data_IF_879370501134
#
_entry.id   IF_879370501134
#
_cell.length_a   1.000
_cell.length_b   1.000
_cell.length_c   1.000
_cell.angle_alpha   90.00
_cell.angle_beta   90.00
_cell.angle_gamma   90.00
#
_symmetry.space_group_name_H-M   'P 1'
#
loop_
_entity.id
_entity.type
_entity.pdbx_description
1 polymer ?
#
# COMPACT_ATOMS: atom_id res chain seq x y z
N UNK A 1 -9.54 -17.63 57.86
CA UNK A 1 -10.83 -17.40 57.17
C UNK A 1 -10.53 -16.33 56.43
N UNK A 2 -9.97 -16.26 55.34
CA UNK A 2 -9.92 -14.76 54.39
C UNK A 2 -9.32 -15.41 53.22
N UNK A 3 -10.12 -15.68 52.23
CA UNK A 3 -9.99 -16.07 50.84
C UNK A 3 -11.28 -16.19 50.20
N UNK A 4 -11.64 -15.57 48.76
CA UNK A 4 -12.76 -15.73 48.26
C UNK A 4 -13.86 -14.63 47.91
N UNK A 5 -13.46 -13.20 47.89
CA UNK A 5 -14.47 -12.33 47.23
C UNK A 5 -13.30 -11.94 46.45
N UNK A 6 -12.66 -12.02 45.56
CA UNK A 6 -12.26 -10.74 44.64
C UNK A 6 -11.49 -11.95 43.34
N UNK A 7 -13.07 -11.97 42.22
CA UNK A 7 -12.53 -12.52 41.02
C UNK A 7 -13.86 -12.70 40.03
N UNK A 8 -14.27 -11.55 39.84
CA UNK A 8 -15.36 -11.09 39.27
C UNK A 8 -15.03 -9.82 38.06
N UNK A 9 -13.96 -9.76 38.04
CA UNK A 9 -13.59 -8.88 36.86
C UNK A 9 -11.79 -8.85 37.02
N UNK A 10 -11.97 -9.82 35.69
CA UNK A 10 -10.83 -9.93 34.52
C UNK A 10 -10.97 -11.49 34.23
N UNK A 11 -11.67 -11.45 33.31
CA UNK A 11 -11.58 -12.28 31.99
C UNK A 11 -12.74 -12.02 30.83
N UNK A 12 -12.52 -11.17 30.02
CA UNK A 12 -12.85 -10.91 28.86
C UNK A 12 -12.23 -11.80 28.00
N UNK A 13 -12.88 -13.09 28.37
CA UNK A 13 -12.35 -14.41 26.91
C UNK A 13 -12.83 -13.84 25.29
N UNK A 14 -11.56 -13.22 24.98
CA UNK A 14 -11.53 -13.00 23.42
C UNK A 14 -12.36 -14.10 22.94
N UNK A 15 -13.10 -14.15 22.80
CA UNK A 15 -14.11 -14.97 21.97
C UNK A 15 -14.06 -14.67 20.67
N UNK A 16 -13.04 -16.02 19.82
CA UNK A 16 -13.35 -15.59 18.62
C UNK A 16 -14.27 -16.44 17.77
N UNK A 17 -15.16 -16.11 16.97
CA UNK A 17 -15.80 -16.69 16.11
C UNK A 17 -15.16 -17.17 14.84
N UNK A 18 -16.03 -18.65 14.85
CA UNK A 18 -15.10 -19.45 13.92
C UNK A 18 -16.29 -19.38 12.49
N UNK A 19 -15.79 -18.51 11.52
CA UNK A 19 -17.00 -18.40 10.41
C UNK A 19 -16.38 -18.64 9.17
N UNK A 20 -17.27 -19.22 8.35
CA UNK A 20 -16.91 -19.43 7.00
C UNK A 20 -17.86 -18.85 6.04
N UNK A 21 -17.19 -18.40 4.60
CA UNK A 21 -17.89 -18.18 3.76
C UNK A 21 -18.92 -19.13 3.23
N UNK A 22 -19.99 -19.31 2.61
CA UNK A 22 -21.01 -20.17 2.02
C UNK A 22 -21.40 -19.77 0.31
N UNK A 23 -21.54 -20.37 -0.09
CA UNK A 23 -22.19 -20.28 -1.17
C UNK A 23 -23.35 -21.28 -1.66
N UNK A 24 -24.55 -20.16 -1.72
CA UNK A 24 -26.08 -20.84 -1.89
C UNK A 24 -26.42 -21.29 -3.51
N UNK A 25 -27.24 -22.06 -3.38
CA UNK A 25 -28.03 -22.61 -4.97
C UNK A 25 -28.02 -21.89 -5.81
N UNK A 26 -28.52 -20.87 -5.21
CA UNK A 26 -28.36 -18.96 -6.03
C UNK A 26 -27.10 -18.68 -6.25
N UNK A 27 -26.23 -18.66 -6.05
CA UNK A 27 -24.64 -18.24 -6.76
C UNK A 27 -24.52 -16.79 -5.73
N UNK A 28 -25.66 -17.05 -4.53
CA UNK A 28 -25.38 -15.68 -3.75
C UNK A 28 -24.29 -15.90 -2.22
N UNK A 29 -23.55 -15.20 -1.39
CA UNK A 29 -22.39 -15.40 -0.56
C UNK A 29 -23.38 -14.96 0.84
N UNK A 30 -23.22 -15.79 1.67
CA UNK A 30 -23.63 -15.64 2.48
C UNK A 30 -22.23 -16.02 4.23
N UNK A 31 -22.25 -15.51 5.07
CA UNK A 31 -21.12 -15.84 6.22
C UNK A 31 -22.15 -16.54 6.74
N UNK A 32 -21.79 -18.12 7.34
CA UNK A 32 -22.15 -19.00 8.69
C UNK A 32 -21.33 -18.90 9.63
N UNK A 33 -21.74 -19.07 10.88
CA UNK A 33 -21.12 -19.48 11.68
C UNK A 33 -20.75 -21.02 12.11
N UNK A 34 -19.68 -21.50 12.25
CA UNK A 34 -19.49 -23.37 11.69
C UNK A 34 -18.67 -23.37 13.45
N UNK A 35 -18.66 -24.83 13.73
CA UNK A 35 -18.42 -25.56 15.21
C UNK A 35 -17.63 -26.20 14.40
N UNK A 36 -16.80 -26.69 12.91
CA UNK A 36 -15.71 -27.16 11.92
C UNK A 36 -14.50 -26.53 12.52
N UNK A 37 -13.75 -27.74 13.88
CA UNK A 37 -12.60 -27.25 14.36
C UNK A 37 -11.30 -27.19 13.16
N UNK A 38 -11.82 -27.82 11.82
CA UNK A 38 -10.70 -27.26 10.58
C UNK A 38 -10.92 -26.39 10.17
N UNK A 39 -12.05 -25.23 10.40
CA UNK A 39 -11.24 -23.98 9.88
C UNK A 39 -10.32 -23.56 10.80
N UNK A 40 -8.82 -23.73 11.25
CA UNK A 40 -7.75 -23.40 11.59
C UNK A 40 -7.46 -21.97 12.30
N UNK A 41 -8.40 -21.00 11.48
CA UNK A 41 -7.96 -19.76 11.80
C UNK A 41 -9.16 -19.00 12.50
N UNK A 42 -9.60 -18.49 13.69
CA UNK A 42 -10.60 -17.87 14.84
C UNK A 42 -10.56 -16.40 14.18
N UNK A 43 -11.39 -15.67 13.85
CA UNK A 43 -11.77 -14.50 13.66
C UNK A 43 -12.13 -13.29 14.69
N UNK A 44 -10.98 -12.33 15.10
CA UNK A 44 -11.75 -11.34 16.04
C UNK A 44 -13.12 -11.13 15.56
N UNK A 45 -13.97 -11.19 16.95
CA UNK A 45 -15.46 -11.04 17.07
C UNK A 45 -15.98 -9.85 15.93
N UNK A 46 -15.16 -8.26 16.38
CA UNK A 46 -15.80 -7.44 15.58
C UNK A 46 -14.97 -7.76 13.94
N UNK A 47 -14.66 -7.82 13.68
CA UNK A 47 -13.91 -8.33 12.18
C UNK A 47 -15.23 -8.66 11.71
N UNK A 48 -15.78 -10.42 12.73
CA UNK A 48 -16.84 -10.96 11.79
C UNK A 48 -17.99 -11.09 12.02
N UNK A 49 -18.15 -10.06 12.92
CA UNK A 49 -19.84 -9.25 13.06
C UNK A 49 -19.45 -8.08 11.55
N UNK A 50 -18.38 -7.22 11.63
CA UNK A 50 -18.79 -6.50 10.35
C UNK A 50 -18.84 -7.27 8.73
N UNK A 51 -18.39 -8.75 8.78
CA UNK A 51 -18.05 -9.29 7.51
C UNK A 51 -19.46 -10.15 7.25
N UNK A 52 -20.05 -10.20 8.66
CA UNK A 52 -21.63 -10.77 8.97
C UNK A 52 -22.48 -9.97 8.06
N UNK A 53 -22.36 -8.53 9.05
CA UNK A 53 -23.22 -7.15 8.08
C UNK A 53 -23.38 -7.35 6.90
N UNK A 54 -21.97 -6.89 6.41
CA UNK A 54 -21.68 -7.03 5.18
C UNK A 54 -22.04 -8.13 4.19
N UNK A 55 -22.25 -8.88 4.25
CA UNK A 55 -22.22 -10.02 3.52
C UNK A 55 -24.36 -10.31 3.33
N UNK A 56 -24.25 -9.87 4.98
CA UNK A 56 -26.54 -9.78 4.92
C UNK A 56 -26.78 -8.83 4.27
N UNK A 57 -26.16 -7.30 4.18
CA UNK A 57 -26.44 -6.57 2.61
C UNK A 57 -26.14 -6.99 1.38
N UNK A 58 -25.28 -8.23 0.84
CA UNK A 58 -25.60 -8.58 -0.38
C UNK A 58 -23.80 -8.94 -0.46
N UNK A 59 -23.88 -9.97 -1.77
CA UNK A 59 -22.68 -10.82 -1.58
C UNK A 59 -21.32 -9.43 -2.17
N UNK A 60 -21.96 -8.29 -2.73
CA UNK A 60 -21.04 -7.14 -3.56
C UNK A 60 -20.84 -6.23 -2.20
N UNK A 61 -21.53 -6.44 -1.07
CA UNK A 61 -20.88 -5.59 -0.19
C UNK A 61 -19.85 -6.12 1.24
N UNK A 62 -20.06 -7.58 0.87
CA UNK A 62 -19.43 -9.19 1.57
C UNK A 62 -18.15 -8.14 0.49
N UNK A 63 -18.19 -8.63 -0.44
CA UNK A 63 -16.87 -8.65 -1.61
C UNK A 63 -16.24 -7.64 -1.57
N UNK A 64 -16.64 -6.37 -1.64
CA UNK A 64 -15.97 -5.18 -1.44
C UNK A 64 -15.53 -4.84 0.25
N UNK A 65 -16.32 -5.32 0.98
CA UNK A 65 -15.15 -5.16 2.53
C UNK A 65 -13.85 -5.85 2.53
N UNK A 66 -13.75 -7.37 2.19
CA UNK A 66 -12.81 -7.81 2.07
C UNK A 66 -12.14 -7.38 1.11
N UNK A 67 -12.35 -6.83 -0.24
CA UNK A 67 -10.67 -5.81 -0.56
C UNK A 67 -10.48 -4.73 -0.14
N UNK A 68 -11.16 -3.91 0.93
CA UNK A 68 -11.12 -2.80 1.23
C UNK A 68 -10.52 -2.89 2.68
N UNK A 69 -11.44 -2.84 3.92
CA UNK A 69 -11.49 -2.65 5.22
C UNK A 69 -10.64 -3.80 6.01
N UNK A 70 -11.04 -5.33 5.10
CA UNK A 70 -10.41 -6.58 5.48
C UNK A 70 -9.38 -7.00 4.64
N UNK A 71 -8.90 -5.91 4.08
CA UNK A 71 -7.61 -6.67 2.87
C UNK A 71 -6.58 -6.81 3.97
N UNK A 72 -5.94 -6.87 4.62
CA UNK A 72 -4.62 -7.06 5.37
C UNK A 72 -5.30 -7.55 7.21
N UNK A 73 -6.58 -8.25 6.96
CA UNK A 73 -6.67 -9.08 8.59
C UNK A 73 -6.17 -10.45 7.93
N UNK A 74 -6.09 -11.35 8.80
CA UNK A 74 -5.98 -12.69 8.56
C UNK A 74 -7.45 -13.26 8.72
N UNK A 75 -7.73 -13.61 7.42
CA UNK A 75 -9.00 -14.81 7.65
C UNK A 75 -8.60 -15.81 7.26
N UNK A 76 -10.27 -17.10 7.56
CA UNK A 76 -9.73 -18.45 6.97
C UNK A 76 -9.82 -18.44 5.24
N UNK A 77 -9.36 -19.66 4.89
CA UNK A 77 -9.17 -19.72 3.05
C UNK A 77 -10.10 -19.55 2.09
N UNK A 78 -11.19 -20.01 2.58
CA UNK A 78 -12.80 -19.43 1.67
C UNK A 78 -12.39 -17.52 1.54
N UNK A 79 -12.44 -16.85 2.88
CA UNK A 79 -12.65 -15.61 2.90
C UNK A 79 -10.91 -15.11 1.93
N UNK A 80 -10.35 -15.66 1.94
CA UNK A 80 -8.64 -14.95 1.33
C UNK A 80 -9.06 -15.24 0.16
N UNK A 81 -9.98 -16.67 -0.71
CA UNK A 81 -10.20 -16.91 -2.03
C UNK A 81 -11.05 -16.08 -2.26
N UNK A 82 -12.25 -15.50 -1.76
CA UNK A 82 -13.30 -14.16 -2.18
C UNK A 82 -13.09 -12.77 -2.33
N UNK A 83 -11.51 -12.79 -1.13
CA UNK A 83 -10.78 -11.41 -1.38
C UNK A 83 -10.14 -11.53 -2.36
N UNK A 84 -9.05 -12.38 -3.35
CA UNK A 84 -8.75 -12.66 -4.09
C UNK A 84 -9.32 -11.99 -5.70
N UNK A 85 -10.48 -12.97 -5.35
CA UNK A 85 -11.06 -12.20 -6.09
C UNK A 85 -11.61 -11.01 -6.82
N UNK A 86 -12.42 -10.28 -5.51
CA UNK A 86 -12.66 -9.03 -5.23
C UNK A 86 -11.31 -7.99 -5.34
N UNK A 87 -10.04 -8.38 -5.02
CA UNK A 87 -8.61 -7.60 -5.78
C UNK A 87 -8.68 -7.00 -6.72
N UNK A 88 -9.16 -8.39 -7.72
CA UNK A 88 -8.55 -8.68 -8.91
C UNK A 88 -9.61 -7.20 -9.82
N UNK A 89 -11.22 -6.87 -9.33
CA UNK A 89 -11.96 -5.77 -9.28
C UNK A 89 -10.99 -4.58 -9.38
N UNK A 90 -10.32 -4.43 -7.65
CA UNK A 90 -10.11 -3.21 -7.45
C UNK A 90 -8.37 -2.67 -8.25
N UNK A 91 -7.77 -4.06 -8.58
CA UNK A 91 -6.64 -3.93 -9.69
C UNK A 91 -7.00 -3.25 -11.03
N UNK A 92 -7.97 -3.31 -11.48
CA UNK A 92 -8.42 -2.81 -13.03
C UNK A 92 -8.71 -1.80 -12.45
N UNK A 93 -9.36 -1.13 -11.63
CA UNK A 93 -10.37 0.44 -10.82
C UNK A 93 -9.01 1.16 -10.73
N UNK A 94 -7.88 0.53 -9.67
CA UNK A 94 -6.32 1.74 -9.45
C UNK A 94 -5.62 1.54 -11.28
N UNK A 95 -6.01 0.25 -11.85
CA UNK A 95 -5.22 0.90 -13.43
C UNK A 95 -6.16 1.87 -14.00
N UNK A 96 -7.19 2.19 -13.75
CA UNK A 96 -8.14 3.38 -14.48
C UNK A 96 -7.80 4.62 -13.79
N UNK A 97 -7.26 5.46 -14.69
CA UNK A 97 -6.72 6.89 -14.43
C UNK A 97 -8.06 7.25 -14.00
N UNK A 98 -7.83 8.38 -13.15
CA UNK A 98 -8.79 9.50 -12.48
C UNK A 98 -9.63 9.73 -13.56
N UNK A 99 -9.99 10.12 -14.70
CA UNK A 99 -10.76 10.67 -15.54
C UNK A 99 -11.77 9.35 -15.84
N UNK A 100 -11.14 8.40 -15.97
CA UNK A 100 -12.28 7.30 -16.82
C UNK A 100 -12.57 6.62 -15.36
N UNK A 101 -11.70 6.85 -14.72
CA UNK A 101 -12.78 6.01 -13.39
C UNK A 101 -14.23 6.92 -12.66
N UNK A 102 -14.11 8.17 -13.06
CA UNK A 102 -14.86 8.86 -12.99
C UNK A 102 -15.93 8.94 -13.87
N UNK A 103 -15.98 8.74 -15.69
CA UNK A 103 -16.51 8.37 -16.31
C UNK A 103 -17.23 6.75 -16.14
N UNK A 104 -16.67 5.89 -15.84
CA UNK A 104 -17.40 4.85 -15.26
C UNK A 104 -18.17 4.49 -14.37
N UNK A 105 -17.62 6.19 -13.21
CA UNK A 105 -18.65 6.12 -11.82
C UNK A 105 -19.62 6.82 -12.58
N UNK A 106 -19.72 7.44 -13.23
CA UNK A 106 -20.86 8.49 -13.83
C UNK A 106 -22.13 7.78 -15.14
N UNK A 107 -21.17 6.46 -15.39
CA UNK A 107 -21.91 5.69 -16.40
C UNK A 107 -23.44 5.13 -15.79
N UNK A 108 -24.43 4.96 -16.71
CA UNK A 108 -25.56 4.28 -16.09
C UNK A 108 -25.74 2.78 -17.19
N UNK A 109 -24.65 2.80 -18.16
CA UNK A 109 -23.96 1.65 -18.80
C UNK A 109 -23.19 0.44 -18.29
N UNK A 110 -24.01 -0.82 -18.00
CA UNK A 110 -23.07 -2.38 -17.82
C UNK A 110 -22.10 -2.31 -18.63
N UNK A 111 -21.67 -1.66 -19.75
CA UNK A 111 -20.27 -2.55 -20.72
C UNK A 111 -19.45 -2.49 -19.88
N UNK A 112 -18.94 -3.63 -20.21
CA UNK A 112 -17.58 -4.15 -20.15
C UNK A 112 -16.55 -3.05 -21.04
N UNK A 113 -17.04 -2.11 -21.23
CA UNK A 113 -16.18 -1.41 -22.83
C UNK A 113 -15.50 -0.33 -21.55
N UNK A 114 -15.43 -0.22 -20.18
CA UNK A 114 -14.95 0.86 -19.37
C UNK A 114 -13.56 0.11 -18.75
N UNK A 115 -13.21 -0.88 -18.90
CA UNK A 115 -11.89 -1.52 -19.01
C UNK A 115 -12.18 -2.15 -17.72
N UNK A 116 -13.48 -3.02 -17.02
CA UNK A 116 -13.49 -3.52 -15.61
C UNK A 116 -14.62 -4.54 -15.95
N UNK A 117 -14.12 -5.53 -17.50
CA UNK A 117 -14.61 -6.73 -17.56
C UNK A 117 -13.99 -7.52 -16.51
N UNK A 118 -14.74 -8.95 -16.53
CA UNK A 118 -15.01 -9.76 -15.78
C UNK A 118 -13.49 -10.67 -16.36
N UNK A 119 -12.75 -11.34 -15.52
CA UNK A 119 -11.51 -12.17 -15.57
C UNK A 119 -12.19 -13.20 -16.90
N UNK A 120 -11.18 -13.71 -17.71
CA UNK A 120 -11.55 -14.63 -18.97
C UNK A 120 -11.63 -16.19 -18.61
N UNK A 121 -12.35 -16.56 -19.68
CA UNK A 121 -12.83 -18.11 -19.17
C UNK A 121 -11.88 -19.02 -18.52
N UNK A 122 -10.46 -18.77 -19.23
CA UNK A 122 -9.36 -20.03 -18.75
C UNK A 122 -9.13 -19.36 -17.01
N UNK A 123 -8.98 -18.03 -17.03
CA UNK A 123 -8.68 -17.22 -15.88
C UNK A 123 -9.91 -17.95 -14.56
N UNK A 124 -11.35 -17.74 -14.89
CA UNK A 124 -12.31 -18.63 -13.87
C UNK A 124 -11.95 -19.75 -13.77
N UNK A 125 -11.93 -20.49 -14.80
CA UNK A 125 -12.03 -22.17 -14.56
C UNK A 125 -10.42 -22.33 -13.63
N UNK A 126 -8.93 -21.59 -13.73
CA UNK A 126 -8.44 -21.64 -12.99
C UNK A 126 -8.85 -21.32 -11.35
N UNK A 127 -9.58 -20.67 -11.05
CA UNK A 127 -10.14 -19.84 -9.96
C UNK A 127 -10.53 -21.16 -9.29
N UNK A 128 -12.00 -22.37 -10.12
CA UNK A 128 -12.95 -22.53 -9.65
C UNK A 128 -11.87 -23.80 -8.96
N UNK A 129 -11.04 -24.12 -9.86
CA UNK A 129 -9.84 -25.20 -9.27
C UNK A 129 -8.74 -24.86 -8.24
N UNK A 130 -8.86 -24.04 -8.28
CA UNK A 130 -7.77 -23.14 -6.91
C UNK A 130 -8.54 -22.98 -5.38
N UNK A 131 -10.59 -23.05 -5.58
CA UNK A 131 -11.04 -22.86 -4.33
C UNK A 131 -10.89 -23.71 -3.52
N UNK A 132 -11.00 -23.52 -2.25
CA UNK A 132 -10.58 -23.74 -1.21
C UNK A 132 -12.21 -24.76 -0.76
N UNK A 133 -12.04 -25.81 0.33
CA UNK A 133 -12.92 -26.44 0.31
C UNK A 133 -13.82 -25.72 1.04
N UNK A 134 -15.22 -25.37 1.22
CA UNK A 134 -16.22 -24.40 1.66
C UNK A 134 -17.63 -24.85 1.17
N UNK A 135 -18.06 -24.40 2.37
CA UNK A 135 -19.88 -25.14 2.20
C UNK A 135 -20.65 -24.39 0.53
N UNK A 136 -21.14 -25.32 -0.33
CA UNK A 136 -21.63 -25.00 -1.60
C UNK A 136 -20.54 -24.49 -2.56
N UNK A 137 -19.76 -24.97 -2.67
CA UNK A 137 -18.78 -25.23 -3.52
C UNK A 137 -18.71 -25.86 -5.03
N UNK A 138 -19.84 -26.65 -5.24
CA UNK A 138 -20.48 -27.49 -6.02
C UNK A 138 -21.34 -26.53 -6.90
N UNK A 139 -21.90 -25.05 -6.18
CA UNK A 139 -22.77 -23.96 -7.02
C UNK A 139 -21.72 -23.19 -7.67
N UNK A 140 -20.38 -23.49 -7.06
CA UNK A 140 -19.25 -22.35 -7.97
C UNK A 140 -19.13 -22.78 -9.54
N UNK A 141 -19.46 -21.81 -10.28
CA UNK A 141 -19.61 -21.99 -11.84
C UNK A 141 -19.19 -20.64 -12.08
N UNK A 142 -18.39 -20.54 -13.15
CA UNK A 142 -18.02 -19.42 -14.44
C UNK A 142 -19.08 -18.17 -14.39
N UNK A 143 -19.99 -18.77 -14.47
CA UNK A 143 -21.37 -17.82 -14.57
C UNK A 143 -21.72 -17.35 -13.24
N UNK A 144 -21.91 -18.33 -11.98
CA UNK A 144 -21.71 -17.14 -10.94
C UNK A 144 -20.56 -15.84 -10.21
N UNK A 145 -19.66 -17.13 -10.97
CA UNK A 145 -18.70 -15.84 -10.63
C UNK A 145 -18.69 -14.45 -11.67
N UNK A 146 -19.11 -14.63 -12.94
CA UNK A 146 -19.62 -13.47 -13.86
C UNK A 146 -20.34 -12.59 -13.03
N UNK A 147 -21.41 -12.81 -12.46
CA UNK A 147 -22.81 -12.17 -11.62
C UNK A 147 -22.12 -11.73 -10.22
N UNK A 148 -21.35 -12.43 -9.88
CA UNK A 148 -20.49 -11.93 -8.65
C UNK A 148 -20.05 -10.56 -9.13
N UNK A 149 -19.12 -11.02 -10.21
CA UNK A 149 -18.67 -9.67 -10.68
C UNK A 149 -18.95 -8.24 -11.09
N UNK A 150 -20.23 -8.64 -11.48
CA UNK A 150 -20.54 -7.59 -12.23
C UNK A 150 -21.58 -6.85 -11.13
N UNK A 151 -22.21 -7.80 -10.13
CA UNK A 151 -23.00 -7.17 -8.95
C UNK A 151 -21.79 -6.41 -8.06
N UNK A 152 -20.81 -6.84 -8.12
CA UNK A 152 -19.29 -6.52 -7.38
C UNK A 152 -18.88 -4.81 -7.95
N UNK A 153 -18.94 -5.05 -9.06
CA UNK A 153 -18.59 -3.63 -10.00
C UNK A 153 -19.58 -2.70 -9.59
N UNK A 154 -20.76 -3.24 -9.79
CA UNK A 154 -22.18 -2.24 -9.68
C UNK A 154 -21.92 -1.80 -8.35
N UNK A 155 -21.72 -2.57 -7.47
CA UNK A 155 -21.86 -1.83 -6.06
C UNK A 155 -20.80 -0.88 -5.63
N UNK A 156 -19.46 -1.11 -6.17
CA UNK A 156 -18.12 -0.49 -6.21
C UNK A 156 -18.39 1.30 -6.62
N UNK A 157 -18.96 0.67 -8.01
CA UNK A 157 -18.55 2.21 -8.98
C UNK A 157 -19.69 3.04 -8.55
N UNK A 158 -20.90 2.32 -7.55
CA UNK A 158 -22.20 3.10 -6.97
C UNK A 158 -21.29 3.87 -5.77
N UNK A 159 -20.59 3.33 -5.05
CA UNK A 159 -20.32 3.75 -3.57
C UNK A 159 -19.22 4.97 -4.06
N UNK A 160 -17.90 4.80 -5.03
CA UNK A 160 -17.16 5.84 -5.67
C UNK A 160 -17.96 7.10 -5.93
N UNK A 161 -18.98 6.78 -6.62
CA UNK A 161 -20.06 7.74 -7.27
C UNK A 161 -20.22 9.08 -5.94
N UNK A 162 -20.44 8.20 -5.14
CA UNK A 162 -21.88 8.82 -4.30
C UNK A 162 -20.79 9.82 -3.44
N UNK A 163 -19.47 9.31 -2.88
CA UNK A 163 -18.39 9.95 -2.33
C UNK A 163 -18.28 10.95 -2.32
N UNK A 164 -18.03 11.65 -1.40
CA UNK A 164 -18.12 13.19 -1.53
C UNK A 164 -17.22 14.45 -2.17
N UNK A 165 -15.55 13.52 -2.23
CA UNK A 165 -14.01 13.82 -2.35
C UNK A 165 -14.65 13.07 -3.96
N UNK A 166 -15.15 12.63 -4.44
CA UNK A 166 -15.20 11.68 -5.78
C UNK A 166 -14.68 10.08 -6.00
N UNK A 167 -14.73 9.52 -7.55
CA UNK A 167 -14.33 8.37 -7.45
C UNK A 167 -12.64 8.07 -6.65
N UNK A 168 -11.73 8.71 -7.33
CA UNK A 168 -10.34 8.97 -6.83
C UNK A 168 -10.45 8.98 -5.22
N UNK A 169 -11.14 9.32 -4.57
CA UNK A 169 -11.21 9.69 -3.14
C UNK A 169 -11.54 8.36 -2.41
N UNK A 170 -13.05 7.87 -3.17
CA UNK A 170 -13.19 6.72 -2.49
C UNK A 170 -12.18 5.39 -2.75
N UNK A 171 -11.43 5.26 -3.49
CA UNK A 171 -10.12 4.27 -4.15
C UNK A 171 -9.22 4.68 -2.74
N UNK A 172 -8.76 5.59 -2.13
CA UNK A 172 -7.86 6.17 -1.60
C UNK A 172 -8.41 5.96 -0.20
N UNK A 173 -9.40 5.77 0.14
CA UNK A 173 -9.85 5.41 1.48
C UNK A 173 -10.38 4.54 1.83
N UNK A 174 -10.67 3.39 1.01
CA UNK A 174 -11.26 2.34 0.53
C UNK A 174 -9.90 1.16 1.30
N UNK A 175 -8.50 1.54 0.84
CA UNK A 175 -7.24 1.10 1.32
C UNK A 175 -6.49 1.88 0.67
N UNK A 176 -5.30 2.66 1.67
CA UNK A 176 -4.30 3.18 1.25
C UNK A 176 -3.07 2.11 0.32
N UNK A 177 -3.45 0.93 0.75
CA UNK A 177 -2.81 -0.07 -0.25
C UNK A 177 -3.01 0.27 -1.58
N UNK A 178 -4.07 0.06 -2.25
CA UNK A 178 -4.64 0.34 -3.74
C UNK A 178 -3.99 2.28 -4.14
N UNK A 179 -3.40 2.88 -3.45
CA UNK A 179 -2.61 3.90 -3.69
C UNK A 179 -1.68 3.75 -4.11
N UNK A 180 -0.79 2.82 -3.69
CA UNK A 180 0.69 2.26 -4.08
C UNK A 180 0.67 1.46 -5.31
N UNK A 181 -0.31 0.61 -5.57
CA UNK A 181 -0.69 -0.06 -6.62
C UNK A 181 -0.64 0.99 -8.20
N UNK A 182 0.20 0.65 -9.32
CA UNK A 182 0.38 1.11 -10.18
C UNK A 182 1.40 2.41 -10.20
N UNK A 183 1.93 2.23 -9.34
CA UNK A 183 3.17 3.64 -8.30
C UNK A 183 4.20 2.83 -9.03
N UNK A 184 5.01 3.64 -9.49
CA UNK A 184 6.86 3.47 -9.13
C UNK A 184 7.65 3.69 -7.68
N UNK A 185 8.26 3.00 -7.30
CA UNK A 185 8.76 3.33 -5.91
C UNK A 185 10.49 3.34 -6.44
N UNK A 186 11.15 4.78 -6.34
CA UNK A 186 12.51 4.87 -6.04
C UNK A 186 12.70 4.41 -4.97
N UNK A 187 13.75 3.98 -4.91
CA UNK A 187 14.33 3.29 -3.90
C UNK A 187 15.90 4.33 -3.66
N UNK A 188 16.19 4.27 -2.23
CA UNK A 188 17.63 4.56 -2.02
C UNK A 188 17.79 3.93 -0.46
N UNK A 189 19.18 3.16 -0.97
CA UNK A 189 19.18 2.26 0.32
C UNK A 189 21.20 2.78 1.00
N UNK A 190 21.69 2.37 1.97
CA UNK A 190 22.73 2.07 2.13
C UNK A 190 23.56 1.08 1.25
N UNK A 191 24.78 1.00 0.73
CA UNK A 191 25.50 0.21 0.69
C UNK A 191 27.04 0.24 1.08
N UNK A 192 26.88 -0.85 2.23
CA UNK A 192 28.21 -0.44 2.68
C UNK A 192 29.02 -1.62 2.37
N UNK A 193 29.24 -1.99 1.18
CA UNK A 193 30.01 -3.23 0.30
C UNK A 193 30.95 -1.89 -0.82
N UNK A 194 30.93 -0.53 -0.78
CA UNK A 194 31.25 0.20 -1.58
C UNK A 194 31.75 1.67 -0.86
N UNK A 195 32.64 1.93 -0.50
CA UNK A 195 32.98 2.99 0.36
C UNK A 195 32.65 4.22 -0.70
N UNK A 196 33.42 3.99 -1.99
CA UNK A 196 33.05 5.21 -2.90
C UNK A 196 31.60 5.56 -3.14
N UNK A 197 30.99 4.34 -3.47
CA UNK A 197 29.34 4.57 -3.83
C UNK A 197 28.65 3.68 -2.72
N UNK A 198 28.55 4.69 -1.12
CA UNK A 198 27.95 4.22 0.03
C UNK A 198 26.57 4.02 0.20
N UNK A 199 25.89 4.06 -1.85
CA UNK A 199 24.52 4.22 -1.78
C UNK A 199 23.98 3.08 -2.68
N UNK A 200 22.83 2.54 -3.00
CA UNK A 200 22.31 1.69 -3.92
C UNK A 200 20.81 2.41 -4.39
N UNK A 201 20.78 2.64 -5.32
CA UNK A 201 19.34 2.78 -5.94
C UNK A 201 18.93 1.90 -6.92
N UNK A 202 17.32 1.67 -7.14
CA UNK A 202 16.57 0.98 -7.96
C UNK A 202 15.33 1.09 -7.73
N UNK A 203 14.58 1.49 -9.59
CA UNK A 203 13.32 1.98 -9.17
C UNK A 203 12.53 0.45 -9.40
N UNK A 204 11.05 0.56 -9.18
CA UNK A 204 10.14 -0.80 -9.01
C UNK A 204 8.97 0.09 -9.35
N UNK A 205 8.33 -1.06 -10.00
CA UNK A 205 6.62 -0.87 -10.00
C UNK A 205 5.90 -1.57 -9.20
N UNK A 206 4.98 -1.34 -8.55
CA UNK A 206 4.06 -1.93 -7.82
C UNK A 206 3.02 -2.64 -8.78
N UNK A 207 3.45 -3.88 -9.04
CA UNK A 207 2.60 -4.63 -9.67
C UNK A 207 1.09 -5.25 -9.08
N UNK A 208 1.30 -6.20 -7.93
CA UNK A 208 0.11 -6.93 -7.63
C UNK A 208 0.18 -6.48 -6.39
N UNK A 209 -1.02 -6.75 -5.49
CA UNK A 209 -1.62 -6.68 -3.98
C UNK A 209 -1.92 -8.23 -3.92
N UNK A 210 -1.08 -8.95 -3.30
CA UNK A 210 -1.21 -10.43 -2.91
C UNK A 210 -2.30 -10.71 -2.16
N UNK A 211 -2.86 -11.85 -2.24
CA UNK A 211 -3.66 -12.69 -1.18
C UNK A 211 -3.59 -12.20 0.22
N UNK A 212 -2.89 -11.89 0.77
CA UNK A 212 -2.24 -11.58 2.07
C UNK A 212 -1.67 -9.97 2.40
N UNK A 213 -2.36 -9.80 1.08
CA UNK A 213 -2.06 -7.53 1.24
C UNK A 213 -1.19 -7.51 0.98
N UNK A 214 0.10 -8.16 0.34
CA UNK A 214 1.27 -7.83 0.22
C UNK A 214 1.81 -7.15 -1.14
N UNK A 215 2.28 -5.83 -1.35
CA UNK A 215 2.50 -5.31 -2.27
C UNK A 215 4.10 -6.48 -2.89
N UNK A 216 3.24 -6.68 -4.01
CA UNK A 216 4.83 -6.98 -5.12
C UNK A 216 5.20 -6.16 -5.65
N UNK A 217 6.07 -6.01 -6.16
CA UNK A 217 7.12 -4.85 -6.61
C UNK A 217 8.09 -5.78 -7.37
N UNK A 218 7.82 -5.08 -9.00
CA UNK A 218 8.75 -5.86 -9.96
C UNK A 218 10.04 -4.47 -10.33
N UNK A 219 10.87 -5.01 -10.50
CA UNK A 219 11.62 -3.93 -11.51
C UNK A 219 10.94 -3.26 -12.68
N UNK A 220 11.41 -1.81 -12.51
CA UNK A 220 10.43 -0.68 -13.52
C UNK A 220 11.39 -1.38 -15.22
N UNK A 221 12.72 -1.58 -15.21
CA UNK A 221 12.93 -2.56 -16.16
C UNK A 221 11.87 -3.86 -16.87
N UNK A 222 11.35 -4.47 -15.99
CA UNK A 222 10.65 -5.59 -16.37
C UNK A 222 9.58 -5.73 -16.70
N UNK A 223 8.91 -4.10 -16.07
CA UNK A 223 7.73 -3.62 -16.12
C UNK A 223 7.41 -3.24 -17.86
N UNK A 224 8.50 -2.32 -18.53
CA UNK A 224 8.79 -2.12 -19.67
C UNK A 224 8.80 -3.17 -20.77
N UNK A 225 9.38 -4.82 -20.30
CA UNK A 225 9.38 -5.92 -20.85
C UNK A 225 7.83 -5.75 -21.51
N UNK A 226 6.94 -6.77 -20.26
CA UNK A 226 5.92 -6.90 -20.20
C UNK A 226 4.67 -6.07 -21.01
N UNK A 227 5.07 -4.74 -21.18
CA UNK A 227 4.39 -3.85 -21.42
C UNK A 227 5.02 -3.37 -22.85
N UNK A 228 5.60 -3.77 -23.85
CA UNK A 228 6.98 -3.37 -24.83
C UNK A 228 5.61 -3.64 -25.87
N UNK A 229 4.94 -4.80 -26.05
CA UNK A 229 3.85 -5.16 -26.97
C UNK A 229 3.17 -4.57 -27.24
N UNK A 230 2.26 -3.62 -28.45
CA UNK A 230 1.35 -2.62 -29.31
C UNK A 230 0.21 -2.76 -28.55
N UNK A 231 -0.46 -3.85 -27.90
CA UNK A 231 -1.17 -3.85 -27.26
C UNK A 231 -1.36 -3.16 -25.56
N UNK A 232 -0.04 -2.74 -25.21
CA UNK A 232 -0.18 -2.09 -23.73
C UNK A 232 0.49 -0.68 -23.79
N UNK A 233 0.32 -0.42 -24.89
CA UNK A 233 0.78 1.38 -24.92
C UNK A 233 0.14 2.47 -24.35
N UNK A 234 -0.71 2.23 -23.95
CA UNK A 234 -1.69 2.83 -22.85
C UNK A 234 -1.26 2.94 -21.34
N UNK A 235 -0.96 1.53 -21.04
CA UNK A 235 -0.91 0.91 -19.56
C UNK A 235 0.75 1.47 -19.35
N UNK A 236 1.30 1.50 -20.46
CA UNK A 236 2.94 1.76 -20.08
C UNK A 236 3.17 3.28 -20.29
N UNK A 237 2.02 3.98 -20.94
CA UNK A 237 2.07 5.44 -20.61
C UNK A 237 1.71 6.09 -19.53
N UNK A 238 0.64 5.28 -18.27
CA UNK A 238 0.13 5.74 -17.49
C UNK A 238 1.64 5.48 -16.70
N UNK A 239 1.81 4.47 -16.83
CA UNK A 239 2.83 4.10 -15.70
C UNK A 239 4.02 5.11 -15.55
N UNK A 240 4.91 5.52 -16.93
CA UNK A 240 5.67 6.45 -16.71
C UNK A 240 5.30 7.87 -16.91
N UNK A 241 4.20 8.44 -17.06
CA UNK A 241 3.52 9.73 -16.53
C UNK A 241 4.25 10.52 -15.55
N UNK A 242 4.22 9.71 -14.04
CA UNK A 242 4.74 9.82 -12.79
C UNK A 242 5.88 10.58 -13.10
N UNK A 243 6.81 9.60 -14.17
CA UNK A 243 8.77 9.88 -14.01
C UNK A 243 8.54 10.81 -15.09
N UNK A 244 7.56 10.92 -15.82
CA UNK A 244 7.98 12.34 -16.39
C UNK A 244 7.24 13.27 -16.24
N UNK A 245 6.82 13.44 -14.81
CA UNK A 245 6.17 14.54 -13.83
C UNK A 245 7.31 15.21 -13.17
N UNK A 246 7.86 13.85 -12.88
CA UNK A 246 9.22 14.17 -11.71
C UNK A 246 10.01 14.64 -12.48
N UNK A 247 10.42 14.18 -13.95
CA UNK A 247 11.61 14.99 -14.86
C UNK A 247 11.45 16.23 -15.02
N UNK A 248 10.23 16.66 -14.93
CA UNK A 248 10.01 18.27 -14.81
C UNK A 248 10.57 19.10 -13.87
N UNK A 249 10.27 18.26 -12.74
CA UNK A 249 10.52 19.09 -11.18
C UNK A 249 12.21 18.76 -10.49
N UNK A 250 12.74 17.64 -11.12
CA UNK A 250 14.18 16.85 -10.55
C UNK A 250 14.92 16.71 -12.00
N UNK A 251 16.00 17.65 -11.78
CA UNK A 251 16.96 16.93 -12.95
C UNK A 251 17.62 16.18 -12.69
N UNK A 252 17.96 15.42 -11.47
CA UNK A 252 18.57 14.40 -11.41
C UNK A 252 17.97 12.98 -11.77
N UNK A 253 16.09 13.30 -12.09
CA UNK A 253 15.57 12.11 -12.64
C UNK A 253 15.79 12.11 -14.01
N UNK A 254 15.79 13.37 -14.73
CA UNK A 254 15.64 13.58 -16.03
C UNK A 254 16.95 13.70 -16.72
N UNK A 255 18.13 13.52 -16.13
CA UNK A 255 19.61 12.86 -16.53
C UNK A 255 19.25 11.36 -16.25
N UNK A 256 18.81 10.55 -15.18
CA UNK A 256 18.36 9.09 -14.94
C UNK A 256 17.27 8.90 -16.11
N UNK A 257 16.06 9.26 -16.72
CA UNK A 257 15.41 9.58 -17.77
C UNK A 257 16.20 9.35 -19.02
N UNK A 258 17.03 10.14 -19.35
CA UNK A 258 17.48 10.70 -20.73
C UNK A 258 18.67 9.16 -20.79
N UNK A 259 19.29 9.26 -19.57
CA UNK A 259 20.20 8.30 -20.00
C UNK A 259 20.37 6.44 -19.12
N UNK A 260 18.64 6.11 -19.68
CA UNK A 260 18.20 5.22 -18.87
C UNK A 260 18.49 4.38 -18.33
N UNK A 261 19.39 4.85 -17.03
CA UNK A 261 20.10 4.60 -15.51
C UNK A 261 18.94 4.39 -14.68
N UNK A 262 18.13 5.26 -14.84
CA UNK A 262 16.64 5.16 -14.19
C UNK A 262 15.93 3.56 -14.33
N UNK A 263 16.15 2.83 -15.21
CA UNK A 263 15.76 1.34 -15.15
C UNK A 263 16.87 0.36 -14.68
N UNK A 264 17.90 0.84 -14.13
CA UNK A 264 18.83 -0.10 -14.06
C UNK A 264 19.11 -0.16 -12.14
N UNK A 265 19.40 -0.92 -11.94
CA UNK A 265 19.83 -1.11 -10.23
C UNK A 265 21.31 -0.48 -10.64
N UNK A 266 21.86 0.78 -9.80
CA UNK A 266 23.04 1.84 -9.53
C UNK A 266 23.25 1.97 -8.43
N UNK A 267 24.82 1.57 -7.95
CA UNK A 267 25.80 2.67 -6.96
C UNK A 267 25.61 3.97 -6.68
N UNK A 268 25.15 4.84 -5.91
CA UNK A 268 25.49 6.41 -6.21
C UNK A 268 26.75 6.62 -5.07
N UNK A 269 27.01 7.65 -5.79
CA UNK A 269 28.15 8.22 -4.63
C UNK A 269 27.53 9.52 -3.29
N UNK A 270 27.94 9.88 -2.51
CA UNK A 270 27.54 10.46 -1.53
C UNK A 270 26.95 11.81 -1.98
N UNK A 271 27.38 12.19 -3.26
CA UNK A 271 27.12 13.52 -4.48
C UNK A 271 25.72 13.39 -4.91
N UNK A 272 25.80 11.97 -5.50
CA UNK A 272 24.19 11.88 -5.91
C UNK A 272 23.32 11.32 -5.20
N UNK A 273 23.19 11.03 -4.16
CA UNK A 273 22.65 10.87 -2.89
C UNK A 273 22.33 11.42 -2.51
N UNK A 274 22.80 12.90 -2.34
CA UNK A 274 22.43 14.08 -1.90
C UNK A 274 21.70 14.82 -2.36
N UNK A 275 21.73 14.66 -4.13
CA UNK A 275 20.96 15.69 -5.10
C UNK A 275 19.39 14.62 -4.71
N UNK A 276 19.48 13.34 -5.04
CA UNK A 276 18.33 12.80 -4.81
C UNK A 276 17.22 12.89 -3.72
N UNK A 277 18.01 13.31 -2.46
CA UNK A 277 17.20 13.42 -1.44
C UNK A 277 16.54 14.81 -1.32
N UNK A 278 17.74 15.75 -1.87
CA UNK A 278 16.76 17.36 -1.84
C UNK A 278 15.48 16.74 -2.51
N UNK A 279 15.55 16.07 -3.62
CA UNK A 279 14.35 16.39 -4.82
C UNK A 279 13.49 15.30 -4.26
N UNK A 280 13.20 15.19 -2.96
CA UNK A 280 12.17 13.93 -2.92
C UNK A 280 10.90 14.47 -2.93
N UNK A 281 10.67 15.64 -2.49
CA UNK A 281 9.54 16.61 -2.32
C UNK A 281 9.22 16.59 -3.58
N UNK A 282 9.65 17.14 -4.50
CA UNK A 282 9.39 17.16 -5.92
C UNK A 282 8.70 15.74 -6.38
N UNK A 283 9.89 14.83 -6.47
CA UNK A 283 9.19 13.48 -6.78
C UNK A 283 7.86 12.82 -6.59
N UNK A 284 7.61 13.39 -5.27
CA UNK A 284 6.64 12.65 -4.49
C UNK A 284 4.99 13.69 -4.68
N UNK A 285 5.76 14.96 -5.15
CA UNK A 285 4.62 15.91 -5.64
C UNK A 285 3.86 15.28 -7.03
N UNK A 286 4.98 15.03 -8.26
CA UNK A 286 4.99 14.17 -8.89
C UNK A 286 4.17 12.57 -8.92
N UNK A 287 3.43 12.12 -8.04
CA UNK A 287 3.03 10.83 -7.75
C UNK A 287 4.11 9.62 -7.34
N UNK A 288 5.34 9.86 -7.49
CA UNK A 288 6.28 8.55 -7.22
C UNK A 288 6.47 8.42 -5.76
N UNK A 289 6.04 7.12 -5.46
CA UNK A 289 6.89 6.61 -3.79
C UNK A 289 8.29 6.88 -3.82
N UNK A 290 9.00 7.78 -2.61
CA UNK A 290 10.02 7.29 -2.49
C UNK A 290 10.43 6.63 -1.11
N UNK A 291 11.34 6.05 -1.17
CA UNK A 291 12.00 5.30 -0.46
C UNK A 291 13.26 5.47 0.29
N UNK A 292 13.76 5.66 0.85
CA UNK A 292 14.83 6.12 1.65
C UNK A 292 15.47 5.91 2.81
N UNK A 293 16.68 5.89 3.19
CA UNK A 293 16.80 5.51 4.54
C UNK A 293 16.26 5.91 6.03
N UNK A 294 16.51 5.45 7.10
CA UNK A 294 15.25 5.85 8.16
C UNK A 294 16.20 7.19 8.61
N UNK A 295 17.22 7.62 8.55
CA UNK A 295 18.54 8.35 8.99
C UNK A 295 17.44 10.07 8.26
N UNK A 296 17.17 9.81 7.10
CA UNK A 296 16.70 10.88 6.21
C UNK A 296 15.63 11.65 7.13
N UNK A 297 15.53 12.70 7.06
CA UNK A 297 14.11 13.53 7.71
C UNK A 297 13.74 14.76 6.86
N UNK A 298 13.49 14.14 6.03
CA UNK A 298 13.15 15.48 4.91
C UNK A 298 12.57 16.55 5.19
N UNK A 299 11.19 16.52 6.42
CA UNK A 299 10.30 17.48 6.87
C UNK A 299 10.68 17.84 7.98
N UNK A 300 11.64 17.28 8.64
CA UNK A 300 12.40 17.67 9.60
C UNK A 300 14.21 17.78 9.50
N UNK A 301 14.65 18.75 8.96
CA UNK A 301 16.03 18.99 8.93
C UNK A 301 16.25 19.19 10.53
N UNK A 302 17.56 18.65 10.59
CA UNK A 302 18.52 18.94 11.84
C UNK A 302 18.77 20.01 12.07
N UNK A 303 18.66 20.71 12.57
CA UNK A 303 18.62 21.95 13.17
C UNK A 303 20.06 22.41 13.48
N UNK A 304 21.18 23.11 13.49
CA UNK A 304 22.30 23.49 13.86
C UNK A 304 22.06 24.07 15.40
N UNK A 305 22.72 23.26 16.36
CA UNK A 305 22.13 23.76 18.05
C UNK A 305 23.75 24.34 18.04
N UNK A 306 23.70 25.48 18.91
CA UNK A 306 25.03 26.56 19.17
C UNK A 306 25.01 26.51 20.51
N UNK A 307 25.90 25.71 21.31
CA UNK A 307 26.27 25.44 22.55
C UNK A 307 27.01 26.59 22.90
N UNK A 308 26.42 27.51 23.73
CA UNK A 308 27.42 28.56 24.42
C UNK A 308 27.68 27.90 25.81
N UNK A 309 29.18 27.69 26.04
CA UNK A 309 29.65 27.36 27.24
C UNK A 309 29.94 28.40 28.02
N UNK A 310 29.78 28.81 29.27
CA UNK A 310 30.27 30.20 29.75
C UNK A 310 31.05 29.78 30.98
N UNK A 311 32.36 29.77 31.40
CA UNK A 311 32.47 29.61 32.32
C UNK A 311 33.10 28.32 32.72
N UNK A 312 34.26 27.50 31.79
CA UNK A 312 34.71 26.17 31.94
C UNK A 312 36.21 26.98 32.86
N UNK A 313 36.65 27.74 32.74
CA UNK A 313 37.98 27.76 33.58
C UNK A 313 37.60 28.45 34.85
N UNK A 314 37.99 27.91 35.99
CA UNK A 314 38.26 28.18 37.57
C UNK A 314 39.01 29.49 37.27
N UNK A 315 38.08 30.59 37.62
CA UNK A 315 39.60 31.94 37.85
C UNK A 315 39.80 31.17 39.26
N UNK A 316 41.31 31.38 38.94
CA UNK A 316 42.09 31.71 40.04
C UNK A 316 41.52 33.26 40.37
N UNK A 317 41.09 33.30 41.76
CA UNK A 317 40.92 34.21 42.62
C UNK A 317 42.32 35.02 43.17
N UNK A 318 43.13 35.54 42.17
CA UNK A 318 43.80 36.91 42.09
C UNK A 318 44.06 38.08 41.82
N UNK A 319 43.53 38.27 40.51
CA UNK A 319 43.27 39.54 39.29
C UNK A 319 41.92 39.88 39.48
N UNK A 320 42.59 41.06 39.31
CA UNK A 320 41.16 42.35 39.29
C UNK A 320 40.90 42.27 38.18
N UNK A 321 40.21 41.42 37.09
CA UNK A 321 39.32 41.69 35.81
C UNK A 321 38.61 39.75 35.95
N UNK A 322 37.62 40.26 36.20
CA UNK A 322 36.63 38.53 35.39
C UNK A 322 35.78 38.89 34.09
N UNK A 323 36.70 38.55 33.20
CA UNK A 323 36.61 37.90 32.02
C UNK A 323 35.95 36.80 31.93
N UNK A 324 34.76 36.58 31.59
CA UNK A 324 34.08 35.52 31.46
C UNK A 324 34.32 35.04 30.05
N UNK A 325 34.89 33.56 30.55
CA UNK A 325 35.66 32.51 29.61
C UNK A 325 34.28 32.10 28.86
N UNK A 326 34.15 31.83 27.17
CA UNK A 326 33.35 31.94 26.43
C UNK A 326 33.54 30.61 25.22
N UNK A 327 33.46 29.78 24.89
CA UNK A 327 33.32 29.06 24.16
C UNK A 327 31.61 28.53 23.48
N UNK A 328 31.91 28.63 22.23
CA UNK A 328 30.87 28.43 21.04
C UNK A 328 30.93 27.27 20.06
N UNK A 329 30.48 25.97 20.10
CA UNK A 329 30.30 24.96 19.09
C UNK A 329 29.45 24.84 18.81
N UNK A 330 29.35 24.70 17.48
CA UNK A 330 27.96 24.53 16.57
C UNK A 330 27.48 23.12 16.63
N UNK A 331 26.63 22.20 17.13
CA UNK A 331 26.36 20.65 17.32
C UNK A 331 25.11 20.57 16.45
N UNK A 332 25.24 19.72 16.15
CA UNK A 332 24.22 18.84 15.12
C UNK A 332 23.97 17.32 15.35
N UNK A 333 21.99 17.34 16.41
CA UNK A 333 21.72 15.84 16.99
C UNK A 333 22.82 15.88 17.84
N UNK A 334 23.21 16.89 18.75
CA UNK A 334 24.45 16.50 19.77
C UNK A 334 25.89 16.58 19.71
N UNK A 335 25.84 16.02 18.20
CA UNK A 335 27.12 15.60 17.49
C UNK A 335 27.83 17.07 17.16
N UNK A 336 29.32 17.74 18.50
CA UNK A 336 30.13 18.97 17.39
C UNK A 336 30.36 18.61 16.16
N UNK A 337 30.19 19.93 15.09
CA UNK A 337 30.46 19.60 13.70
C UNK A 337 32.31 20.52 13.85
N UNK A 338 32.98 19.41 13.34
CA UNK A 338 34.36 19.90 13.77
C UNK A 338 34.30 20.52 11.62
N UNK A 339 35.27 21.47 11.78
CA UNK A 339 35.74 22.50 10.75
C UNK A 339 35.96 22.09 9.10
#
# INVERSE_FOLDING_TARGET
MKARIANVALCRILMHMIIQPVITPAGRLHVEETSDSSTELAVRDAVADELRAAFAESSAAGLSYLASKALRVELPAGFVFWREFAQQLFHQLCGLGEERLAQAAASKSESSADGLAPPNELTLVGLIESAPPMHGLEYLTPDVLRELWTELRRHVLRQAAAHPDGPAAFLRDANPLWNLLGRVTLHLAENKRDAERPFAFLATYTHRVSARAKLQHLPLAEALKQYAGERNREKLQTLLEPIQRAADGSELIRELLVSRRLFQPQAMSIRQAYRFLKDVPAMELAGLVVRVPDWWKARQPARPEVNVRIGQKQANRDEDGSLLDFSVDVALDGEPLTR
#
